data_IF_216565245869
#
_entry.id   IF_216565245869
#
_cell.length_a   1.000
_cell.length_b   1.000
_cell.length_c   1.000
_cell.angle_alpha   90.00
_cell.angle_beta   90.00
_cell.angle_gamma   90.00
#
_symmetry.space_group_name_H-M   'P 1'
#
loop_
_entity.id
_entity.type
_entity.pdbx_description
1 polymer ?
#
# COMPACT_ATOMS: atom_id res chain seq x y z
N UNK A 1 -0.02 -0.17 -3.44
CA UNK A 1 0.82 0.74 -4.62
C UNK A 1 0.87 -0.39 -5.75
N UNK A 2 2.08 -1.24 -5.31
CA UNK A 2 2.57 -2.29 -6.64
C UNK A 2 1.62 -2.43 -7.33
N UNK A 3 0.83 -3.51 -7.10
CA UNK A 3 -0.60 -3.55 -7.99
C UNK A 3 -1.16 -3.14 -8.57
N UNK A 4 -1.12 -1.52 -7.62
CA UNK A 4 -1.97 -0.55 -8.78
C UNK A 4 -1.62 0.10 -9.56
N UNK A 5 -0.02 0.25 -9.49
CA UNK A 5 0.80 0.73 -10.73
C UNK A 5 0.96 -0.05 -11.31
N UNK A 6 1.16 -1.62 -11.88
CA UNK A 6 1.01 -2.81 -12.78
C UNK A 6 -0.29 -2.57 -13.82
N UNK A 7 -1.63 -2.80 -12.67
CA UNK A 7 -2.34 -2.34 -13.12
C UNK A 7 -2.81 -0.77 -14.44
N UNK A 8 -2.44 0.02 -13.74
CA UNK A 8 -2.15 1.10 -14.28
C UNK A 8 -1.60 1.25 -15.64
N UNK A 9 -0.33 0.17 -15.52
CA UNK A 9 0.75 0.59 -16.71
C UNK A 9 -0.20 -0.74 -17.62
N UNK A 10 -0.49 -1.32 -17.82
CA UNK A 10 -1.03 -2.42 -18.49
C UNK A 10 -2.42 -1.91 -19.16
N UNK A 11 -3.65 -0.60 -18.37
CA UNK A 11 -4.20 -0.15 -18.73
C UNK A 11 -3.89 0.96 -19.70
N UNK A 12 -2.90 1.61 -19.42
CA UNK A 12 -2.54 2.83 -19.89
C UNK A 12 -1.44 3.12 -20.71
N UNK A 13 -0.39 2.37 -20.89
CA UNK A 13 0.70 2.11 -21.61
C UNK A 13 0.80 2.32 -23.04
N UNK A 14 1.42 3.04 -23.73
CA UNK A 14 1.38 3.00 -25.23
C UNK A 14 -0.04 3.54 -26.20
N UNK A 15 -0.94 4.20 -24.71
CA UNK A 15 -1.99 4.74 -25.75
C UNK A 15 -2.35 5.99 -24.98
N UNK A 16 -2.98 6.73 -26.90
CA UNK A 16 -3.14 8.29 -26.18
C UNK A 16 -4.44 8.60 -24.79
N UNK A 17 -4.13 9.14 -24.52
CA UNK A 17 -5.44 9.96 -23.52
C UNK A 17 -6.42 11.14 -24.24
N UNK A 18 -7.21 10.00 -24.12
CA UNK A 18 -8.53 10.93 -25.33
C UNK A 18 -9.63 11.48 -23.85
N UNK A 19 -9.11 12.18 -22.69
CA UNK A 19 -9.17 12.39 -21.60
C UNK A 19 -8.05 12.34 -20.64
N UNK A 20 -8.05 13.89 -20.22
CA UNK A 20 -6.65 13.77 -19.00
C UNK A 20 -6.87 15.02 -17.86
N UNK A 21 -7.82 14.88 -17.02
CA UNK A 21 -8.05 16.08 -16.57
C UNK A 21 -7.73 15.53 -15.09
N UNK A 22 -6.75 16.91 -14.18
CA UNK A 22 -6.35 16.86 -13.11
C UNK A 22 -6.96 17.98 -12.64
N UNK A 23 -7.82 17.42 -11.49
CA UNK A 23 -9.13 17.66 -10.47
C UNK A 23 -8.52 18.29 -8.87
N UNK A 24 -6.80 18.54 -9.13
CA UNK A 24 -6.31 18.94 -7.68
C UNK A 24 -6.30 20.68 -7.82
N UNK A 25 -6.37 21.46 -7.15
CA UNK A 25 -6.13 22.79 -7.18
C UNK A 25 -4.92 23.09 -7.32
N UNK A 26 -3.70 22.68 -7.23
CA UNK A 26 -2.54 23.15 -7.83
C UNK A 26 -1.94 22.94 -9.40
N UNK A 27 -3.31 21.80 -9.76
CA UNK A 27 -2.77 21.24 -11.42
C UNK A 27 -4.36 21.58 -12.09
N UNK A 28 -5.21 22.09 -11.49
CA UNK A 28 -6.50 22.22 -12.61
C UNK A 28 -6.45 22.58 -13.54
N UNK A 29 -5.05 23.31 -14.07
CA UNK A 29 -5.49 24.07 -15.66
C UNK A 29 -4.87 22.93 -16.78
N UNK A 30 -3.92 22.62 -15.95
CA UNK A 30 -3.19 21.04 -16.81
C UNK A 30 -4.40 20.24 -18.01
N UNK A 31 -3.92 20.19 -18.80
CA UNK A 31 -4.72 19.44 -19.51
C UNK A 31 -3.58 18.11 -20.56
N UNK A 32 -4.21 17.20 -20.22
CA UNK A 32 -3.17 15.57 -20.63
C UNK A 32 -3.88 15.17 -21.65
N UNK A 33 -4.76 15.40 -22.12
CA UNK A 33 -5.57 14.98 -23.38
C UNK A 33 -4.38 14.47 -24.70
N UNK A 34 -4.62 14.12 -25.40
CA UNK A 34 -3.69 13.66 -26.53
C UNK A 34 -2.45 12.99 -26.20
N UNK A 35 -1.88 13.06 -25.15
CA UNK A 35 -0.72 12.83 -24.15
C UNK A 35 -0.68 11.10 -24.31
N UNK A 36 0.44 10.47 -24.49
CA UNK A 36 0.65 9.37 -24.75
C UNK A 36 1.17 8.98 -23.40
N UNK A 37 0.83 7.85 -22.57
CA UNK A 37 1.44 7.30 -21.23
C UNK A 37 2.59 6.24 -21.70
N UNK A 38 3.61 6.33 -21.52
CA UNK A 38 5.12 5.71 -22.02
C UNK A 38 5.03 5.00 -20.94
N UNK A 39 5.23 4.79 -19.69
CA UNK A 39 4.85 3.80 -18.85
C UNK A 39 4.75 4.17 -17.36
N UNK A 40 3.83 3.34 -16.63
CA UNK A 40 3.75 3.84 -14.92
C UNK A 40 4.05 2.91 -14.10
N UNK A 41 5.61 3.26 -13.74
CA UNK A 41 6.54 2.78 -12.52
C UNK A 41 5.61 3.32 -11.14
N UNK A 42 6.25 2.01 -10.27
CA UNK A 42 6.20 2.07 -8.93
C UNK A 42 7.54 2.12 -8.33
N UNK A 43 8.06 3.19 -7.33
CA UNK A 43 9.24 3.17 -6.30
C UNK A 43 8.86 3.74 -4.86
N UNK A 44 9.04 2.22 -4.18
CA UNK A 44 8.36 2.16 -2.80
C UNK A 44 6.90 2.60 -2.57
N UNK A 45 6.17 3.68 -2.20
CA UNK A 45 4.84 4.13 -2.40
C UNK A 45 4.10 4.90 -3.06
N UNK A 46 5.34 5.23 -3.93
CA UNK A 46 5.21 6.47 -5.10
C UNK A 46 4.52 5.78 -6.35
N UNK A 47 3.60 6.45 -7.20
CA UNK A 47 3.22 5.92 -8.43
C UNK A 47 4.00 7.30 -9.56
N UNK A 48 4.34 6.97 -10.66
CA UNK A 48 4.93 7.63 -11.82
C UNK A 48 4.55 7.38 -12.90
N UNK A 49 3.36 8.35 -13.38
CA UNK A 49 2.86 7.90 -14.63
C UNK A 49 4.09 9.18 -15.92
N UNK A 50 4.46 8.16 -16.64
CA UNK A 50 5.53 9.12 -17.61
C UNK A 50 4.64 9.36 -18.76
N UNK A 51 4.82 10.37 -19.49
CA UNK A 51 4.13 10.94 -20.26
C UNK A 51 4.98 11.00 -22.00
N UNK A 52 4.72 11.08 -22.89
CA UNK A 52 5.17 11.60 -24.12
C UNK A 52 5.97 12.67 -24.10
N UNK A 53 5.67 13.73 -23.70
CA UNK A 53 6.04 14.67 -23.66
C UNK A 53 7.05 15.52 -22.59
N UNK A 54 7.72 14.17 -22.24
CA UNK A 54 8.85 14.29 -21.02
C UNK A 54 8.09 14.99 -19.09
N UNK A 55 7.01 14.81 -19.37
CA UNK A 55 6.27 14.97 -17.94
C UNK A 55 6.07 14.00 -17.66
N UNK A 56 5.74 13.82 -16.12
CA UNK A 56 5.42 12.65 -14.69
C UNK A 56 4.66 13.52 -14.29
N UNK A 57 3.80 12.47 -14.14
CA UNK A 57 2.32 12.87 -13.13
C UNK A 57 2.91 11.82 -11.99
N UNK A 58 2.98 12.10 -10.70
CA UNK A 58 3.19 11.55 -9.91
C UNK A 58 2.03 11.62 -8.49
N UNK A 59 1.97 10.46 -8.23
CA UNK A 59 0.75 10.46 -7.57
C UNK A 59 1.57 9.44 -6.02
N UNK A 60 0.93 10.06 -4.58
CA UNK A 60 1.02 8.87 -3.54
C UNK A 60 -0.59 8.72 -3.01
N UNK A 61 -0.50 7.17 -2.25
CA UNK A 61 -2.12 7.14 -2.30
C UNK A 61 -2.30 7.22 -0.47
N UNK A 62 -1.81 7.88 0.09
CA UNK A 62 -1.24 7.97 1.78
C UNK A 62 -2.10 6.60 2.13
N UNK A 63 -3.37 7.13 3.30
CA UNK A 63 -4.46 6.23 3.92
C UNK A 63 -5.63 6.59 2.97
N UNK A 64 -6.00 6.62 2.17
CA UNK A 64 -7.21 7.13 1.84
C UNK A 64 -7.43 7.17 0.30
N UNK A 65 -6.12 7.35 -0.02
CA UNK A 65 -6.31 7.98 -1.46
C UNK A 65 -5.98 6.16 -2.92
N UNK A 66 -6.88 6.65 -3.76
CA UNK A 66 -7.20 5.08 -4.74
C UNK A 66 -6.98 5.45 -5.64
N UNK A 67 -6.67 4.44 -6.91
CA UNK A 67 -6.87 4.56 -8.18
C UNK A 67 -7.98 3.19 -8.73
N UNK A 68 -8.65 3.48 -9.48
CA UNK A 68 -9.76 2.68 -10.02
C UNK A 68 -9.74 2.82 -11.56
N UNK A 69 -10.36 1.50 -12.16
CA UNK A 69 -9.86 1.24 -13.57
C UNK A 69 -11.80 0.89 -13.87
N UNK A 70 -11.98 1.54 -14.96
CA UNK A 70 -13.18 1.46 -15.69
C UNK A 70 -13.07 1.02 -17.00
N UNK A 71 -14.21 0.43 -17.99
CA UNK A 71 -14.79 0.80 -18.97
C UNK A 71 -15.19 1.96 -19.03
N UNK A 72 -14.88 2.71 -20.76
CA UNK A 72 -15.86 3.92 -20.70
C UNK A 72 -17.20 3.96 -20.79
N UNK A 73 -17.94 4.46 -20.49
CA UNK A 73 -19.07 4.69 -19.97
C UNK A 73 -19.67 4.07 -18.81
N UNK A 74 -18.52 3.31 -17.89
CA UNK A 74 -19.02 2.22 -16.63
C UNK A 74 -19.61 3.58 -15.59
N UNK A 75 -20.43 3.11 -14.58
CA UNK A 75 -20.57 4.29 -13.71
C UNK A 75 -19.31 4.16 -12.45
N UNK A 76 -18.73 5.17 -11.97
CA UNK A 76 -17.31 5.06 -11.01
C UNK A 76 -18.09 4.60 -9.93
N UNK A 77 -17.34 3.86 -9.21
CA UNK A 77 -17.68 3.58 -7.80
C UNK A 77 -16.75 3.43 -6.80
N UNK A 78 -15.83 4.39 -6.93
CA UNK A 78 -14.56 4.51 -6.16
C UNK A 78 -14.79 5.39 -4.79
N UNK A 79 -15.87 6.25 -5.29
CA UNK A 79 -16.27 7.48 -4.09
C UNK A 79 -17.18 8.59 -4.71
N UNK A 80 -17.24 9.41 -4.20
CA UNK A 80 -18.67 10.43 -4.73
C UNK A 80 -17.75 11.58 -5.79
N UNK A 81 -17.86 12.32 -6.61
CA UNK A 81 -17.90 12.85 -7.81
C UNK A 81 -16.44 14.02 -7.20
N UNK A 82 -16.80 14.46 -6.11
CA UNK A 82 -15.68 15.67 -5.55
C UNK A 82 -14.61 15.33 -4.93
N UNK A 83 -14.96 13.82 -5.01
CA UNK A 83 -13.27 13.37 -4.35
C UNK A 83 -12.18 12.74 -5.04
N UNK A 84 -12.92 12.59 -6.55
CA UNK A 84 -11.89 12.81 -7.98
C UNK A 84 -10.62 13.73 -7.82
N UNK A 85 -9.36 13.55 -7.88
CA UNK A 85 -8.66 14.52 -8.33
C UNK A 85 -8.21 14.24 -9.55
N UNK A 86 -7.82 12.86 -10.39
CA UNK A 86 -7.23 12.99 -11.87
C UNK A 86 -8.37 12.13 -12.75
N UNK A 87 -8.36 11.82 -13.52
CA UNK A 87 -8.79 11.35 -14.70
C UNK A 87 -7.79 11.08 -16.05
N UNK A 88 -7.90 9.67 -15.95
CA UNK A 88 -6.65 9.30 -17.19
C UNK A 88 -7.66 8.65 -17.98
N UNK A 89 -7.67 8.58 -19.11
CA UNK A 89 -9.36 7.90 -19.84
C UNK A 89 -8.38 7.67 -21.35
N UNK A 90 -8.05 6.48 -21.77
CA UNK A 90 -7.62 6.09 -23.09
C UNK A 90 -8.76 5.81 -23.69
N UNK A 91 -8.97 4.97 -25.29
CA UNK A 91 -10.70 4.60 -25.92
C UNK A 91 -10.74 3.43 -25.39
N UNK A 92 -10.45 2.74 -24.42
CA UNK A 92 -10.64 1.32 -23.92
C UNK A 92 -10.57 1.39 -22.23
N UNK A 93 -9.93 1.98 -21.79
CA UNK A 93 -10.28 2.51 -20.45
C UNK A 93 -10.17 3.47 -19.88
N UNK A 94 -10.86 4.11 -18.35
CA UNK A 94 -10.55 5.15 -17.74
C UNK A 94 -10.11 4.81 -16.15
N UNK A 95 -8.97 5.21 -15.99
CA UNK A 95 -8.29 5.52 -14.37
C UNK A 95 -8.77 6.29 -13.92
N UNK A 96 -9.20 6.05 -12.66
CA UNK A 96 -9.63 7.31 -12.12
C UNK A 96 -8.96 7.53 -10.81
N UNK A 97 -8.47 8.44 -10.35
CA UNK A 97 -7.88 8.57 -9.43
C UNK A 97 -8.82 9.53 -8.07
N UNK A 98 -9.40 8.83 -6.84
CA UNK A 98 -10.13 9.53 -5.98
C UNK A 98 -8.77 9.72 -4.55
N UNK A 99 -9.10 10.99 -4.19
CA UNK A 99 -8.60 11.62 -2.67
C UNK A 99 -6.82 11.24 -2.83
N UNK A 100 -6.53 11.72 -4.04
CA UNK A 100 -5.16 11.58 -3.98
C UNK A 100 -4.42 13.38 -3.54
N UNK A 101 -4.10 13.16 -2.20
CA UNK A 101 -3.62 14.33 -1.85
C UNK A 101 -2.11 15.10 -2.36
N UNK A 102 -1.48 13.91 -2.29
CA UNK A 102 0.03 14.25 -3.09
C UNK A 102 -0.44 13.79 -4.67
N UNK A 103 -0.66 14.70 -5.72
CA UNK A 103 -0.63 14.65 -7.33
C UNK A 103 0.37 16.01 -7.68
N UNK A 104 1.34 15.77 -8.03
CA UNK A 104 2.15 16.81 -8.69
C UNK A 104 2.50 16.80 -10.20
N UNK A 105 2.29 17.36 -11.06
CA UNK A 105 2.85 16.95 -12.23
C UNK A 105 4.54 17.97 -12.28
N UNK A 106 5.44 17.04 -13.00
CA UNK A 106 6.95 17.30 -13.07
C UNK A 106 7.46 16.87 -13.80
N UNK A 107 8.56 17.75 -14.77
CA UNK A 107 9.41 17.14 -15.78
C UNK A 107 10.40 15.80 -15.61
N UNK A 108 10.32 14.70 -16.49
CA UNK A 108 10.77 12.95 -16.19
C UNK A 108 12.10 13.66 -15.23
N UNK A 109 12.67 14.34 -15.96
CA UNK A 109 14.57 14.64 -15.77
C UNK A 109 14.22 14.81 -14.24
N UNK A 110 13.06 15.51 -13.63
CA UNK A 110 12.97 15.72 -12.24
C UNK A 110 12.77 14.90 -11.38
N UNK A 111 11.88 13.55 -11.72
CA UNK A 111 11.90 12.30 -10.18
C UNK A 111 12.60 12.39 -9.51
N UNK A 112 13.76 12.51 -9.47
CA UNK A 112 14.93 12.34 -8.30
C UNK A 112 14.45 13.41 -7.09
N UNK A 113 14.32 14.56 -7.61
CA UNK A 113 13.96 15.24 -6.37
C UNK A 113 12.27 14.74 -5.59
N UNK A 114 11.62 13.45 -5.83
CA UNK A 114 10.69 12.99 -5.55
C UNK A 114 10.93 11.94 -4.75
N UNK A 115 11.92 11.28 -5.59
CA UNK A 115 12.24 9.59 -4.56
C UNK A 115 13.81 9.40 -4.52
N UNK A 116 14.42 10.37 -4.66
CA UNK A 116 15.87 10.27 -4.77
C UNK A 116 16.37 10.00 -3.34
N UNK A 117 15.83 10.48 -2.40
CA UNK A 117 15.60 10.12 -1.29
C UNK A 117 15.44 8.89 -0.32
N UNK A 118 14.80 8.02 -1.16
CA UNK A 118 14.27 6.43 -0.91
C UNK A 118 15.34 5.74 -0.53
N UNK A 119 15.76 4.79 0.19
CA UNK A 119 16.57 3.61 0.41
C UNK A 119 16.05 2.75 -0.71
N UNK A 120 16.65 1.14 -0.80
CA UNK A 120 16.43 0.39 -1.47
C UNK A 120 14.95 0.15 -1.43
N UNK A 121 14.44 -0.21 -2.61
CA UNK A 121 12.79 -0.55 -2.64
C UNK A 121 12.41 -2.36 -2.83
N UNK A 122 11.86 -2.67 -1.80
CA UNK A 122 11.92 -3.86 -1.13
C UNK A 122 10.98 -4.48 -2.09
N UNK A 123 10.33 -3.88 -2.90
CA UNK A 123 9.87 -4.58 -4.34
C UNK A 123 10.59 -4.47 -5.94
N UNK A 124 11.77 -3.82 -6.00
CA UNK A 124 12.64 -2.81 -7.01
C UNK A 124 12.80 -4.81 -7.90
N UNK A 125 12.72 -5.13 -9.38
CA UNK A 125 13.45 -6.35 -9.83
C UNK A 125 14.56 -6.84 -10.19
N UNK A 126 15.17 -5.43 -9.54
CA UNK A 126 16.89 -5.51 -9.36
C UNK A 126 17.20 -6.31 -8.19
N UNK A 127 16.34 -6.21 -7.28
CA UNK A 127 16.36 -6.40 -5.56
C UNK A 127 17.59 -8.14 -5.38
N UNK A 128 18.25 -8.04 -4.89
CA UNK A 128 19.33 -9.21 -5.04
C UNK A 128 20.68 -8.64 -3.76
N UNK A 129 21.94 -9.24 -3.83
CA UNK A 129 22.15 -9.14 -2.44
C UNK A 129 22.85 -7.93 -2.44
N UNK A 130 23.05 -6.89 -3.56
CA UNK A 130 23.83 -5.97 -3.23
C UNK A 130 22.82 -4.33 -2.76
N UNK A 131 21.53 -4.89 -2.71
CA UNK A 131 20.32 -3.85 -2.22
C UNK A 131 20.11 -4.29 -0.77
N UNK A 132 20.24 -5.58 -0.94
CA UNK A 132 19.72 -5.98 0.63
C UNK A 132 20.96 -5.60 1.49
N UNK A 133 22.36 -5.71 0.83
CA UNK A 133 23.50 -5.25 1.97
C UNK A 133 23.12 -3.70 1.83
N UNK A 134 22.87 -3.41 1.07
CA UNK A 134 22.88 -1.54 1.15
C UNK A 134 21.72 -1.27 1.95
N UNK A 135 20.28 -1.82 2.49
CA UNK A 135 19.03 -1.81 3.01
C UNK A 135 19.68 -2.47 4.95
N UNK A 136 20.42 -3.12 4.93
CA UNK A 136 21.17 -3.42 6.08
C UNK A 136 22.34 -2.91 6.38
N UNK A 137 23.07 -1.63 5.49
CA UNK A 137 24.11 -1.16 6.18
C UNK A 137 23.03 0.52 6.73
N UNK A 138 21.94 0.69 5.94
CA UNK A 138 21.27 1.80 6.20
C UNK A 138 20.37 1.86 7.53
N UNK A 139 19.83 0.68 7.69
CA UNK A 139 19.36 0.06 9.06
C UNK A 139 19.64 0.19 10.23
N UNK A 140 21.09 -0.12 10.07
CA UNK A 140 22.41 -0.64 11.13
C UNK A 140 22.99 1.18 11.25
N UNK A 141 22.72 2.10 10.85
CA UNK A 141 22.96 2.80 10.53
C UNK A 141 23.25 3.69 11.86
N UNK A 142 21.84 3.27 12.49
CA UNK A 142 21.40 3.82 13.73
C UNK A 142 21.17 3.21 14.49
N UNK A 143 22.02 2.51 15.33
CA UNK A 143 21.89 1.39 16.47
C UNK A 143 21.19 1.27 17.09
N UNK A 144 20.73 2.88 17.86
CA UNK A 144 19.66 2.63 19.16
C UNK A 144 18.45 3.74 18.73
N UNK A 145 18.13 3.48 17.37
CA UNK A 145 16.90 4.22 17.02
C UNK A 145 16.12 2.81 17.09
N UNK A 146 15.10 3.03 17.44
CA UNK A 146 13.84 2.22 17.89
C UNK A 146 13.55 1.37 16.37
N UNK A 147 13.47 0.20 16.52
CA UNK A 147 12.87 -0.42 15.36
C UNK A 147 12.07 -0.86 14.60
N UNK A 148 10.76 0.03 15.20
CA UNK A 148 9.35 0.03 14.49
C UNK A 148 9.52 1.85 13.93
N UNK A 149 10.15 2.49 14.43
CA UNK A 149 10.58 3.85 13.77
C UNK A 149 12.00 3.52 12.28
N UNK A 150 12.65 3.01 12.81
CA UNK A 150 13.80 2.51 11.64
C UNK A 150 12.70 1.94 10.49
N UNK A 151 12.41 0.74 10.45
CA UNK A 151 11.37 0.07 9.79
C UNK A 151 10.29 1.10 9.07
N UNK A 152 9.66 2.20 9.47
CA UNK A 152 8.91 3.16 8.68
C UNK A 152 9.42 4.05 8.10
N UNK A 153 10.86 4.41 8.10
CA UNK A 153 12.07 5.15 7.56
C UNK A 153 12.38 4.76 5.73
N UNK A 154 11.42 5.26 5.01
CA UNK A 154 11.62 5.19 3.78
C UNK A 154 12.85 5.98 2.86
N UNK A 155 14.06 6.20 4.12
CA UNK A 155 15.25 5.87 3.70
C UNK A 155 16.13 5.30 3.52
N UNK A 156 15.65 4.23 4.38
CA UNK A 156 15.97 2.86 4.96
C UNK A 156 15.93 1.83 4.54
N UNK A 157 14.43 1.78 4.14
CA UNK A 157 14.15 1.01 2.21
C UNK A 157 12.80 1.23 2.30
N UNK A 158 12.66 1.00 0.79
CA UNK A 158 11.20 1.58 0.79
C UNK A 158 10.13 1.00 0.35
N UNK A 159 8.75 1.31 0.97
CA UNK A 159 8.02 0.18 0.57
C UNK A 159 6.89 -0.27 2.22
N UNK A 160 7.55 -0.51 3.21
CA UNK A 160 7.34 -0.79 4.03
C UNK A 160 6.14 0.43 4.67
N UNK A 161 4.99 -0.02 5.31
CA UNK A 161 3.51 1.03 5.97
C UNK A 161 3.93 -0.12 7.44
N UNK A 162 2.50 0.73 8.36
CA UNK A 162 2.25 0.56 9.10
C UNK A 162 2.15 -1.23 9.67
N UNK A 163 1.17 -2.04 8.76
CA UNK A 163 1.19 -3.00 8.52
C UNK A 163 1.93 -3.98 8.94
N UNK A 164 3.19 -3.89 7.79
CA UNK A 164 4.36 -3.89 7.65
C UNK A 164 5.28 -3.81 8.98
N UNK A 165 5.64 -2.62 9.22
CA UNK A 165 5.95 -2.89 10.77
C UNK A 165 5.73 -3.77 11.77
N UNK A 166 4.52 -3.47 11.38
CA UNK A 166 3.73 -4.29 13.18
C UNK A 166 4.34 -6.04 12.75
N UNK A 167 4.01 -6.70 11.88
CA UNK A 167 4.27 -7.31 11.52
C UNK A 167 5.05 -8.76 11.57
N UNK A 168 6.71 -7.80 10.79
CA UNK A 168 7.81 -7.37 10.85
C UNK A 168 7.99 -7.75 12.36
N UNK A 169 8.21 -6.87 13.21
CA UNK A 169 8.70 -6.60 14.95
C UNK A 169 7.72 -8.42 15.18
N UNK A 170 6.89 -8.34 15.15
CA UNK A 170 5.81 -9.52 15.72
C UNK A 170 6.78 -10.60 15.42
N UNK A 171 6.74 -11.08 14.16
CA UNK A 171 7.61 -12.47 13.51
C UNK A 171 9.09 -12.49 13.74
N UNK A 172 9.88 -11.36 14.15
CA UNK A 172 11.28 -11.48 14.83
C UNK A 172 10.86 -12.10 16.20
N UNK A 173 10.29 -11.36 17.08
CA UNK A 173 9.80 -11.31 17.84
C UNK A 173 10.29 -9.96 18.71
N UNK A 174 10.62 -9.41 18.02
CA UNK A 174 11.82 -8.09 19.01
C UNK A 174 10.26 -6.55 18.98
N UNK A 175 10.36 -5.98 20.37
CA UNK A 175 9.36 -5.54 20.35
C UNK A 175 9.90 -3.94 19.50
N UNK A 176 8.40 -3.44 18.95
CA UNK A 176 8.76 -2.12 18.33
C UNK A 176 9.67 -1.13 18.70
N UNK A 177 9.84 -0.94 20.58
CA UNK A 177 10.65 0.22 20.97
C UNK A 177 11.89 -0.45 20.84
N UNK A 178 12.42 -1.54 20.57
CA UNK A 178 13.72 -2.17 20.43
C UNK A 178 14.54 -1.49 19.97
N UNK A 179 16.03 -1.28 20.28
CA UNK A 179 16.95 -0.81 19.62
C UNK A 179 17.69 -1.36 18.41
N UNK A 180 17.40 -0.96 17.35
CA UNK A 180 17.59 -2.18 16.05
C UNK A 180 19.17 -2.87 16.09
N UNK A 181 20.42 -2.48 17.11
CA UNK A 181 21.80 -3.19 17.22
C UNK A 181 21.26 -4.38 18.20
N UNK A 182 20.09 -4.29 18.73
CA UNK A 182 19.15 -5.92 19.60
C UNK A 182 18.75 -6.77 18.45
N UNK A 183 18.69 -6.66 17.14
CA UNK A 183 17.96 -7.55 16.42
C UNK A 183 19.13 -7.98 15.47
N UNK A 184 18.76 -9.51 14.47
CA UNK A 184 19.32 -9.12 13.42
C UNK A 184 18.71 -8.54 12.33
N UNK A 185 19.49 -7.70 11.76
CA UNK A 185 19.60 -6.50 10.47
C UNK A 185 19.04 -7.04 9.32
N UNK A 186 20.08 -8.15 8.78
CA UNK A 186 20.36 -9.48 7.70
C UNK A 186 18.84 -9.50 8.04
N UNK A 187 17.99 -10.48 8.82
CA UNK A 187 17.10 -10.98 9.21
C UNK A 187 15.60 -10.34 8.93
N UNK A 188 15.76 -8.84 9.54
CA UNK A 188 14.85 -8.31 9.25
C UNK A 188 14.45 -7.77 7.58
N UNK A 189 15.60 -7.42 6.90
CA UNK A 189 15.66 -6.86 5.76
C UNK A 189 15.13 -7.96 4.89
N UNK A 190 15.64 -9.24 5.02
CA UNK A 190 14.93 -10.40 4.23
C UNK A 190 13.75 -10.55 4.50
N UNK A 191 13.18 -10.58 6.10
CA UNK A 191 11.76 -10.73 5.72
C UNK A 191 10.78 -10.11 5.34
N UNK A 192 11.47 -8.69 5.22
CA UNK A 192 10.34 -7.01 5.00
C UNK A 192 10.52 -7.61 3.53
N UNK A 193 11.43 -8.11 2.58
CA UNK A 193 11.62 -8.15 1.52
C UNK A 193 9.97 -9.52 1.00
N UNK A 194 10.59 -10.78 1.42
CA UNK A 194 10.05 -11.26 1.94
C UNK A 194 8.36 -11.79 1.77
N UNK A 195 7.97 -10.77 2.61
CA UNK A 195 6.50 -10.13 3.15
C UNK A 195 5.80 -9.23 1.95
N UNK A 196 6.86 -8.37 1.80
CA UNK A 196 6.03 -7.53 0.36
C UNK A 196 5.95 -8.24 -0.80
N UNK A 197 7.24 -8.74 -1.37
CA UNK A 197 6.91 -9.79 -2.40
C UNK A 197 5.87 -11.00 -2.64
N UNK A 198 5.48 -11.50 -1.97
CA UNK A 198 4.43 -12.60 -1.52
C UNK A 198 3.53 -12.12 -1.64
N UNK A 199 3.16 -10.51 -1.42
CA UNK A 199 1.99 -9.61 -1.46
C UNK A 199 1.97 -8.82 -2.82
N UNK A 200 2.78 -8.68 -3.18
CA UNK A 200 3.01 -7.41 -4.14
C UNK A 200 1.79 -7.69 -5.54
N UNK A 201 1.29 -9.07 -5.72
CA UNK A 201 0.49 -9.21 -6.76
C UNK A 201 -0.79 -9.59 -6.08
N UNK A 202 -1.26 -9.30 -4.78
CA UNK A 202 -2.81 -9.93 -4.06
C UNK A 202 -3.07 -8.78 -4.03
N UNK A 203 -4.29 -8.26 -4.29
CA UNK A 203 -5.04 -7.00 -3.42
C UNK A 203 -5.49 -7.48 -1.96
N UNK A 204 -5.56 -8.45 -1.57
CA UNK A 204 -5.49 -8.78 0.41
C UNK A 204 -4.08 -8.92 -0.02
N UNK A 205 -3.78 -8.42 1.38
CA UNK A 205 -2.57 -8.55 2.12
C UNK A 205 -2.73 -9.32 3.38
N UNK A 206 -1.45 -10.05 3.44
CA UNK A 206 -1.44 -11.26 4.09
C UNK A 206 -0.45 -11.56 4.65
N UNK A 207 0.04 -11.44 6.20
CA UNK A 207 1.01 -12.06 6.57
C UNK A 207 1.20 -13.30 7.82
N UNK A 208 -0.07 -13.97 8.20
CA UNK A 208 -0.07 -15.47 7.97
C UNK A 208 -0.59 -15.98 6.97
N UNK A 209 -0.36 -15.94 5.91
CA UNK A 209 -0.24 -17.13 4.60
C UNK A 209 -2.29 -16.89 4.62
N UNK A 210 -3.32 -16.66 5.83
CA UNK A 210 -4.19 -16.63 5.53
C UNK A 210 -5.06 -15.82 5.13
N UNK A 211 -6.40 -15.99 3.84
CA UNK A 211 -6.69 -14.62 3.60
C UNK A 211 -8.49 -14.43 3.95
N UNK A 212 -8.39 -15.45 4.87
CA UNK A 212 -9.95 -15.28 5.67
C UNK A 212 -10.27 -14.03 5.90
N UNK A 213 -11.24 -12.90 6.07
CA UNK A 213 -10.94 -11.65 7.09
C UNK A 213 -10.86 -11.86 8.42
N UNK A 214 -9.77 -11.34 9.35
CA UNK A 214 -9.74 -11.13 10.40
C UNK A 214 -9.12 -12.28 10.66
N UNK A 215 -8.08 -13.18 9.69
CA UNK A 215 -6.89 -14.19 9.59
C UNK A 215 -5.53 -13.76 9.38
N UNK A 216 -5.44 -12.75 8.63
CA UNK A 216 -4.60 -11.73 7.80
C UNK A 216 -3.50 -11.54 8.37
N UNK A 217 -3.20 -10.85 9.79
CA UNK A 217 -2.46 -10.28 10.31
C UNK A 217 -2.22 -11.37 11.58
N UNK A 218 -0.97 -11.23 12.46
CA UNK A 218 -0.85 -11.44 13.11
C UNK A 218 -0.72 -10.70 14.65
N UNK A 219 -0.94 -9.12 14.20
CA UNK A 219 -1.13 -8.62 15.29
C UNK A 219 -1.37 -7.42 14.99
N UNK A 220 -1.21 -6.59 13.67
CA UNK A 220 -2.24 -5.74 12.64
C UNK A 220 -3.38 -5.37 13.04
N UNK A 221 -3.91 -4.28 13.68
CA UNK A 221 -5.26 -4.19 13.76
C UNK A 221 -6.03 -5.01 14.76
N UNK A 222 -5.48 -5.75 15.93
CA UNK A 222 -5.88 -7.02 16.57
C UNK A 222 -5.72 -6.57 17.69
N UNK A 223 -5.80 -5.22 18.60
CA UNK A 223 -5.85 -4.97 19.90
C UNK A 223 -6.86 -5.73 20.98
N UNK A 224 -6.50 -5.79 21.59
CA UNK A 224 -7.53 -6.85 22.54
C UNK A 224 -8.22 -8.48 22.02
N UNK A 225 -7.41 -8.34 21.09
CA UNK A 225 -7.89 -10.21 20.43
C UNK A 225 -6.42 -10.96 21.02
N UNK A 226 -6.70 -12.21 21.30
CA UNK A 226 -5.97 -13.27 21.62
C UNK A 226 -4.65 -13.10 20.60
N UNK A 227 -3.49 -12.90 21.17
CA UNK A 227 -2.25 -13.36 20.34
C UNK A 227 -2.17 -15.24 19.41
N UNK A 228 -1.88 -14.91 18.27
CA UNK A 228 -2.03 -16.36 17.54
C UNK A 228 -1.11 -17.19 17.64
N UNK A 229 -0.27 -16.96 18.69
CA UNK A 229 1.33 -17.58 19.55
C UNK A 229 1.58 -18.16 20.48
N UNK A 230 0.82 -17.19 21.61
CA UNK A 230 0.70 -17.19 22.88
C UNK A 230 -0.47 -16.94 23.68
N UNK A 231 -1.51 -16.59 23.13
CA UNK A 231 -2.97 -16.32 23.07
C UNK A 231 -3.06 -15.04 24.41
N UNK A 232 -1.94 -14.64 24.84
CA UNK A 232 -1.92 -12.78 25.16
C UNK A 232 -2.87 -12.07 24.37
N UNK A 233 -3.33 -11.32 25.08
CA UNK A 233 -3.87 -10.16 24.11
C UNK A 233 -2.82 -8.95 23.47
N UNK A 234 -3.18 -8.94 22.47
CA UNK A 234 -2.19 -7.79 21.83
C UNK A 234 -2.93 -6.51 22.09
N UNK A 235 -1.34 -5.84 22.38
CA UNK A 235 -1.60 -4.37 22.80
C UNK A 235 -1.38 -3.46 21.69
N UNK A 236 -2.03 -2.07 21.83
CA UNK A 236 -1.49 -1.28 21.32
C UNK A 236 -0.93 0.11 21.57
N UNK A 237 -0.29 0.67 20.65
CA UNK A 237 0.13 2.54 21.58
C UNK A 237 0.85 3.34 20.44
N UNK A 238 1.08 4.16 20.77
CA UNK A 238 1.82 5.25 19.58
C UNK A 238 3.08 5.53 19.65
N UNK A 239 3.69 5.55 18.48
CA UNK A 239 5.03 5.28 18.31
C UNK A 239 5.66 6.38 16.84
N UNK A 240 6.70 7.63 17.31
CA UNK A 240 6.59 8.41 16.44
C UNK A 240 8.05 9.05 16.96
N UNK A 241 8.48 9.90 16.09
CA UNK A 241 9.56 10.68 16.93
C UNK A 241 8.93 12.34 17.62
N UNK A 242 9.64 12.60 18.47
CA UNK A 242 9.70 13.45 19.86
C UNK A 242 9.57 14.61 18.93
N UNK A 243 10.08 15.15 18.17
CA UNK A 243 10.14 15.86 17.46
C UNK A 243 8.75 16.34 16.07
N UNK A 244 8.26 15.30 15.90
CA UNK A 244 7.33 15.24 14.71
C UNK A 244 5.93 14.02 15.30
N UNK A 245 5.49 14.98 16.64
CA UNK A 245 3.85 14.20 16.39
C UNK A 245 3.26 13.59 15.99
N UNK A 246 2.65 15.03 14.98
CA UNK A 246 1.94 14.97 13.71
C UNK A 246 1.86 13.21 13.02
N UNK A 247 3.36 12.86 12.70
CA UNK A 247 3.96 11.68 12.39
C UNK A 247 3.40 10.28 13.19
N UNK A 248 3.15 10.27 14.34
CA UNK A 248 2.75 9.34 15.33
C UNK A 248 1.92 8.46 14.13
N UNK A 249 2.40 7.39 14.46
CA UNK A 249 1.15 6.04 14.22
C UNK A 249 1.28 5.11 15.69
N UNK A 250 -0.27 4.09 15.35
CA UNK A 250 -0.51 3.41 16.30
C UNK A 250 0.58 1.97 15.85
N UNK A 251 0.85 1.07 17.05
CA UNK A 251 1.49 0.35 16.65
C UNK A 251 1.08 -0.68 17.51
N UNK A 252 0.73 -2.18 16.47
CA UNK A 252 0.33 -3.10 17.48
C UNK A 252 1.60 -4.14 17.74
N UNK A 253 1.28 -4.78 18.77
CA UNK A 253 2.33 -5.61 19.05
C UNK A 253 2.05 -7.01 20.43
N UNK A 254 1.88 -8.08 20.63
CA UNK A 254 2.08 -8.80 21.78
C UNK A 254 3.25 -8.95 22.57
N UNK A 255 2.98 -8.46 23.83
CA UNK A 255 3.58 -8.24 25.02
C UNK A 255 4.38 -9.13 25.51
N UNK A 256 3.77 -10.42 25.37
CA UNK A 256 4.35 -11.79 25.91
C UNK A 256 6.09 -12.21 24.56
N UNK A 257 5.09 -12.03 23.44
CA UNK A 257 6.69 -12.51 22.03
C UNK A 257 6.95 -11.08 22.02
N UNK A 258 7.13 -9.99 22.34
CA UNK A 258 7.65 -9.17 22.22
C UNK A 258 7.82 -8.54 23.39
N UNK A 259 8.45 -8.77 23.95
CA UNK A 259 9.13 -8.08 25.40
C UNK A 259 9.94 -7.08 25.16
N UNK A 260 9.21 -6.04 26.08
CA UNK A 260 10.20 -4.67 26.36
C UNK A 260 11.46 -5.16 27.04
N UNK A 261 12.83 -4.96 26.11
CA UNK A 261 14.19 -4.79 26.58
C UNK A 261 13.80 -3.65 28.37
N UNK A 262 14.67 -4.39 29.05
CA UNK A 262 14.98 -3.88 30.25
C UNK A 262 15.34 -2.19 30.63
N UNK A 263 14.62 -1.76 31.17
CA UNK A 263 15.05 -0.29 30.63
C UNK A 263 14.15 0.70 29.46
N UNK A 264 13.87 -0.07 29.14
CA UNK A 264 13.29 1.26 27.97
C UNK A 264 12.23 1.40 29.11
N UNK A 265 11.64 2.09 29.48
CA UNK A 265 10.48 2.49 29.89
C UNK A 265 9.71 2.82 28.75
N UNK A 266 8.48 2.08 28.73
CA UNK A 266 7.49 2.87 27.56
C UNK A 266 7.64 4.54 28.09
N UNK A 267 8.12 4.84 26.89
CA UNK A 267 7.22 6.33 26.58
C UNK A 267 5.93 6.21 27.04
N UNK A 268 5.42 6.76 27.62
CA UNK A 268 4.10 6.31 28.22
C UNK A 268 3.46 8.16 27.47
N UNK A 269 3.37 8.29 26.55
CA UNK A 269 2.69 9.14 25.79
C UNK A 269 1.73 9.17 26.17
N UNK A 270 1.06 10.18 27.10
CA UNK A 270 0.54 10.47 27.71
C UNK A 270 -1.35 10.54 27.40
N UNK A 271 -1.89 9.39 27.94
CA UNK A 271 -2.96 8.87 27.48
C UNK A 271 -3.98 10.37 28.20
N UNK A 272 -3.19 11.05 29.02
CA UNK A 272 -3.35 12.08 29.34
C UNK A 272 -3.72 13.53 28.53
N UNK A 273 -4.97 13.51 27.46
CA UNK A 273 -5.32 14.84 26.71
C UNK A 273 -5.52 14.42 26.01
N UNK A 274 -6.34 13.00 25.11
CA UNK A 274 -7.07 12.76 23.65
C UNK A 274 -8.10 12.63 24.65
N UNK A 275 -8.72 12.82 25.00
CA UNK A 275 -10.13 11.92 25.47
C UNK A 275 -11.12 11.62 24.02
N UNK A 276 -11.72 10.48 24.37
CA UNK A 276 -12.71 9.91 23.18
C UNK A 276 -12.61 9.80 21.47
N UNK A 277 -11.59 9.20 21.08
CA UNK A 277 -11.74 8.94 19.43
C UNK A 277 -11.61 7.68 20.16
N UNK A 278 -12.92 6.60 19.59
CA UNK A 278 -12.54 5.27 19.42
C UNK A 278 -11.24 5.15 18.06
N UNK A 279 -10.60 4.14 18.00
CA UNK A 279 -10.00 4.26 16.84
C UNK A 279 -10.65 2.91 16.16
N UNK A 280 -11.61 3.56 15.22
CA UNK A 280 -11.67 2.64 14.37
C UNK A 280 -10.91 1.60 13.58
N UNK A 281 -10.94 0.84 13.56
CA UNK A 281 -10.43 -0.05 12.85
C UNK A 281 -10.38 0.90 11.13
N UNK A 282 -9.21 1.04 10.35
CA UNK A 282 -9.28 1.55 8.64
C UNK A 282 -10.54 0.35 8.20
N UNK A 283 -11.43 0.75 7.36
CA UNK A 283 -12.13 0.08 6.74
C UNK A 283 -11.73 -0.60 5.85
N UNK A 284 -12.14 -2.21 5.77
CA UNK A 284 -11.44 -2.58 4.66
C UNK A 284 -12.28 -2.22 3.44
N UNK A 285 -12.15 -1.22 2.92
CA UNK A 285 -12.58 -0.58 2.40
C UNK A 285 -12.01 -1.21 0.60
N UNK A 286 -12.92 -1.72 0.04
CA UNK A 286 -12.99 -1.71 -1.46
C UNK A 286 -11.32 -2.58 -2.08
N UNK A 287 -11.45 -3.92 -2.42
CA UNK A 287 -11.06 -4.30 -3.46
C UNK A 287 -12.48 -5.60 -3.68
N UNK A 288 -13.33 -5.02 -4.50
CA UNK A 288 -14.23 -5.90 -4.87
C UNK A 288 -14.15 -6.07 -6.37
N UNK A 289 -13.57 -7.11 -7.11
CA UNK A 289 -13.02 -7.95 -8.34
C UNK A 289 -14.12 -8.78 -8.45
N UNK A 290 -15.24 -7.70 -9.59
CA UNK A 290 -16.28 -8.35 -10.15
C UNK A 290 -15.72 -9.29 -11.39
N UNK A 291 -15.50 -10.62 -10.72
CA UNK A 291 -15.45 -11.37 -11.57
C UNK A 291 -16.35 -12.28 -11.70
N UNK A 292 -17.20 -11.87 -12.60
CA UNK A 292 -18.64 -12.99 -13.10
C UNK A 292 -17.92 -13.30 -14.55
N UNK A 293 -17.61 -14.40 -15.02
CA UNK A 293 -17.20 -15.05 -16.07
C UNK A 293 -18.74 -15.10 -16.69
N UNK A 294 -18.95 -15.00 -17.71
CA UNK A 294 -20.37 -15.21 -18.00
C UNK A 294 -20.30 -16.74 -18.87
N UNK A 295 -21.25 -17.22 -17.95
CA UNK A 295 -22.20 -18.59 -19.10
C UNK A 295 -22.97 -18.55 -19.63
N UNK A 296 -22.32 -18.79 -20.50
CA UNK A 296 -23.45 -19.10 -21.69
C UNK A 296 -24.15 -20.23 -21.69
N UNK A 297 -25.42 -19.81 -21.15
CA UNK A 297 -26.46 -20.73 -21.49
C UNK A 297 -26.48 -21.41 -22.66
N UNK A 298 -26.92 -22.54 -22.95
CA UNK A 298 -27.04 -23.44 -24.20
C UNK A 298 -28.46 -23.43 -24.24
N UNK A 299 -29.44 -23.00 -24.97
CA UNK A 299 -30.61 -23.25 -24.68
C UNK A 299 -30.81 -24.52 -25.47
N UNK A 300 -30.85 -25.75 -25.27
CA UNK A 300 -31.92 -26.78 -25.70
C UNK A 300 -32.98 -26.43 -26.30
N UNK A 301 -33.41 -26.26 -26.90
CA UNK A 301 -35.01 -26.85 -28.13
C UNK A 301 -35.37 -28.26 -27.89
N UNK A 302 -36.08 -28.58 -27.44
CA UNK A 302 -36.59 -30.18 -26.95
C UNK A 302 -37.63 -30.07 -28.73
N UNK A 303 -37.70 -30.42 -29.28
CA UNK A 303 -38.58 -30.88 -30.49
C UNK A 303 -39.90 -31.71 -30.29
N UNK A 304 -40.72 -31.29 -30.33
CA UNK A 304 -42.26 -32.08 -29.77
C UNK A 304 -42.18 -32.55 -31.39
N UNK A 305 -42.54 -34.10 -31.52
CA UNK A 305 -42.99 -34.27 -32.56
C UNK A 305 -44.78 -34.69 -32.04
N UNK A 306 -45.93 -34.57 -32.86
CA UNK A 306 -46.74 -34.63 -33.32
C UNK A 306 -47.41 -36.60 -33.29
N UNK A 307 -48.28 -36.18 -32.51
CA UNK A 307 -48.94 -37.90 -32.74
C UNK A 307 -50.02 -37.56 -33.57
N UNK A 308 -50.16 -38.61 -34.29
CA UNK A 308 -50.98 -38.78 -35.76
C UNK A 308 -52.09 -39.72 -35.09
N UNK A 309 -53.90 -39.71 -35.17
CA UNK A 309 -54.80 -40.09 -34.52
C UNK A 309 -55.33 -40.32 -36.04
N UNK A 310 -55.88 -41.62 -36.51
CA UNK A 310 -56.81 -41.75 -37.24
C UNK A 310 -56.90 -43.24 -37.00
#
# INVERSE_FOLDING_TARGET
VFLTGRRLDEALRGRPLVRGELRHPALATEDLAGRTVTAVATVGKHLLTRLDDGRTLHSHLRLDGSWHLYRPGDRWRGGPMHTVRAILQTAERAAVGYRLHDLQLVPTAHEQRLIGHLGPDLLDPAWGAELAANAVARLTARPDRELGLALMDQRVMAGIGNLYRAEICFLLGASPWAPVSTVDAAAAVELAHTLLARNAWRPEQSTTGELRPGARNWVYARTGRACRRCGAAIGSAWLGEPERPEQDRVVYFCPSCQPTPPGLTRASGSTAGRAGGTVAAPSEAGATADTRSGRTRRGGTAARSPRNSG
#
